data_IF_987761126909
#
_entry.id   IF_987761126909
#
_cell.length_a   1.000
_cell.length_b   1.000
_cell.length_c   1.000
_cell.angle_alpha   90.00
_cell.angle_beta   90.00
_cell.angle_gamma   90.00
#
_symmetry.space_group_name_H-M   'P 1'
#
loop_
_entity.id
_entity.type
_entity.pdbx_description
1 polymer ?
#
# COMPACT_ATOMS: atom_id res chain seq x y z
N UNK A 1 6.73 -3.20 -30.99
CA UNK A 1 7.26 -1.72 -30.94
C UNK A 1 6.85 -0.54 -30.14
N UNK A 2 5.65 -0.31 -29.66
CA UNK A 2 5.36 0.37 -28.52
C UNK A 2 5.29 0.46 -27.13
N UNK A 3 5.91 -0.89 -26.84
CA UNK A 3 6.70 -1.26 -25.50
C UNK A 3 8.45 -0.56 -25.29
N UNK A 4 8.65 -0.28 -26.41
CA UNK A 4 10.30 0.09 -26.76
C UNK A 4 10.32 1.96 -26.56
N UNK A 5 9.06 2.13 -27.45
CA UNK A 5 9.36 3.88 -27.34
C UNK A 5 8.64 4.34 -26.33
N UNK A 6 8.09 3.51 -25.59
CA UNK A 6 6.99 3.96 -24.05
C UNK A 6 8.47 3.75 -22.97
N UNK A 7 9.12 2.95 -23.19
CA UNK A 7 10.31 2.76 -22.34
C UNK A 7 11.44 3.70 -22.10
N UNK A 8 11.80 3.82 -23.30
CA UNK A 8 12.68 5.50 -23.92
C UNK A 8 11.98 6.63 -23.08
N UNK A 9 10.58 6.87 -23.21
CA UNK A 9 9.97 8.26 -23.27
C UNK A 9 9.83 8.30 -21.80
N UNK A 10 10.26 7.56 -20.41
CA UNK A 10 10.08 7.61 -19.36
C UNK A 10 11.62 7.81 -18.50
N UNK A 11 13.02 7.32 -19.25
CA UNK A 11 13.82 6.95 -19.06
C UNK A 11 14.88 8.28 -18.94
N UNK A 12 14.42 8.87 -20.06
CA UNK A 12 15.39 10.30 -20.02
C UNK A 12 15.35 11.41 -18.93
N UNK A 13 13.93 11.46 -18.21
CA UNK A 13 13.65 12.58 -17.62
C UNK A 13 13.64 12.00 -16.49
N UNK A 14 13.61 10.71 -15.93
CA UNK A 14 14.20 9.98 -14.79
C UNK A 14 16.04 10.00 -14.45
N UNK A 15 16.99 10.12 -15.86
CA UNK A 15 17.59 10.12 -15.27
C UNK A 15 18.55 11.70 -15.22
N UNK A 16 18.05 12.74 -16.39
CA UNK A 16 17.60 14.07 -15.69
C UNK A 16 17.49 14.23 -14.27
N UNK A 17 16.22 13.64 -13.68
CA UNK A 17 16.16 14.09 -12.59
C UNK A 17 17.22 13.53 -11.33
N UNK A 18 17.79 12.47 -11.57
CA UNK A 18 18.72 11.50 -10.53
C UNK A 18 19.34 12.56 -10.93
N UNK A 19 20.32 13.05 -12.13
CA UNK A 19 21.32 13.77 -11.98
C UNK A 19 21.25 14.83 -11.18
N UNK A 20 19.94 15.31 -11.24
CA UNK A 20 19.61 16.85 -10.32
C UNK A 20 19.35 16.85 -9.11
N UNK A 21 18.87 15.76 -8.78
CA UNK A 21 18.63 14.91 -7.16
C UNK A 21 20.17 14.92 -6.40
N UNK A 22 20.83 14.06 -7.55
CA UNK A 22 22.44 13.85 -7.13
C UNK A 22 23.44 14.99 -6.69
N UNK A 23 23.18 15.65 -7.64
CA UNK A 23 23.94 16.97 -7.99
C UNK A 23 23.62 18.48 -6.57
N UNK A 24 21.85 17.96 -5.95
CA UNK A 24 22.13 18.84 -4.88
C UNK A 24 21.90 18.54 -3.86
N UNK A 25 22.02 17.17 -3.76
CA UNK A 25 22.71 16.14 -2.72
C UNK A 25 24.22 16.43 -2.44
N UNK A 26 25.13 16.25 -3.22
CA UNK A 26 26.23 16.68 -3.09
C UNK A 26 26.90 18.27 -2.96
N UNK A 27 26.00 19.20 -3.30
CA UNK A 27 26.14 20.86 -2.60
C UNK A 27 26.05 21.01 -1.48
N UNK A 28 24.92 19.89 -0.69
CA UNK A 28 24.63 20.04 0.73
C UNK A 28 24.04 20.90 1.23
N UNK A 29 23.76 22.10 0.16
CA UNK A 29 22.99 23.14 0.75
C UNK A 29 21.44 22.94 1.35
N UNK A 30 21.12 23.68 2.36
CA UNK A 30 20.30 23.54 3.03
C UNK A 30 18.62 23.68 1.88
N UNK A 31 18.78 24.61 1.50
CA UNK A 31 17.69 24.79 -0.01
C UNK A 31 17.51 24.28 -0.77
N UNK A 32 18.75 23.72 -1.28
CA UNK A 32 18.26 22.66 -2.31
C UNK A 32 18.18 21.52 -2.01
N UNK A 33 18.51 21.09 -0.36
CA UNK A 33 17.61 19.81 -0.08
C UNK A 33 15.92 19.75 0.58
N UNK A 34 16.06 20.89 0.76
CA UNK A 34 14.28 21.41 1.01
C UNK A 34 13.81 20.97 -0.54
N UNK A 35 14.34 21.62 -1.99
CA UNK A 35 13.64 22.18 -3.18
C UNK A 35 13.37 20.40 -3.40
N UNK A 36 14.49 19.35 -2.88
CA UNK A 36 14.00 17.97 -3.64
C UNK A 36 13.50 17.36 -2.26
N UNK A 37 13.10 17.71 -1.47
CA UNK A 37 12.05 16.92 -0.72
C UNK A 37 10.17 17.42 -1.03
N UNK A 38 10.31 19.33 -1.55
CA UNK A 38 9.17 19.22 -1.42
C UNK A 38 8.74 18.85 -2.81
N UNK A 39 9.34 18.75 -4.23
CA UNK A 39 9.97 18.27 -5.39
C UNK A 39 9.05 16.87 -5.38
N UNK A 40 9.82 16.00 -4.83
CA UNK A 40 9.54 14.36 -4.41
C UNK A 40 8.33 14.16 -3.79
N UNK A 41 8.02 14.70 -3.13
CA UNK A 41 6.46 15.12 -2.06
C UNK A 41 5.27 15.22 -2.96
N UNK A 42 5.51 16.13 -3.48
CA UNK A 42 4.43 16.56 -4.44
C UNK A 42 3.79 15.90 -5.58
N UNK A 43 5.39 15.05 -6.34
CA UNK A 43 5.55 14.09 -7.14
C UNK A 43 5.11 12.77 -6.77
N UNK A 44 5.16 12.35 -5.56
CA UNK A 44 4.26 11.33 -4.89
C UNK A 44 2.99 11.65 -4.97
N UNK A 45 2.83 12.45 -4.21
CA UNK A 45 1.19 12.82 -3.87
C UNK A 45 0.37 12.51 -5.43
N UNK A 46 0.92 13.27 -6.62
CA UNK A 46 0.47 13.56 -7.56
C UNK A 46 0.70 12.09 -8.08
N UNK A 47 1.63 11.16 -8.28
CA UNK A 47 1.66 10.15 -8.91
C UNK A 47 0.60 8.77 -8.23
N UNK A 48 0.53 8.99 -7.03
CA UNK A 48 -0.75 8.64 -6.24
C UNK A 48 -1.93 8.52 -6.55
N UNK A 49 -2.01 9.70 -6.54
CA UNK A 49 -3.17 10.28 -6.85
C UNK A 49 -3.91 9.70 -8.83
N UNK A 50 -3.15 9.76 -9.58
CA UNK A 50 -3.13 9.32 -10.86
C UNK A 50 -3.52 8.03 -11.46
N UNK A 51 -2.04 7.08 -10.32
CA UNK A 51 -2.41 5.81 -10.00
C UNK A 51 -4.09 5.54 -9.60
N UNK A 52 -4.54 5.91 -8.47
CA UNK A 52 -5.32 5.51 -7.91
C UNK A 52 -6.60 5.79 -9.00
N UNK A 53 -6.76 7.13 -9.90
CA UNK A 53 -7.41 7.26 -10.69
C UNK A 53 -7.41 6.59 -12.11
N UNK A 54 -6.11 5.87 -12.67
CA UNK A 54 -5.95 5.21 -14.12
C UNK A 54 -6.81 3.54 -13.11
N UNK A 55 -6.58 3.72 -11.73
CA UNK A 55 -7.21 1.92 -11.20
C UNK A 55 -8.52 2.20 -11.08
N UNK A 56 -9.39 3.30 -10.61
CA UNK A 56 -10.37 3.64 -10.35
C UNK A 56 -11.23 3.66 -11.49
N UNK A 57 -10.57 3.63 -12.75
CA UNK A 57 -11.40 4.00 -13.97
C UNK A 57 -11.87 2.57 -14.75
N UNK A 58 -10.15 1.65 -14.40
CA UNK A 58 -10.56 0.37 -15.00
C UNK A 58 -11.83 -0.89 -13.84
N UNK A 59 -11.94 -0.58 -12.94
CA UNK A 59 -12.35 -0.90 -11.79
C UNK A 59 -14.20 -0.24 -12.45
N UNK A 60 -14.60 1.07 -12.98
CA UNK A 60 -16.06 1.19 -13.46
C UNK A 60 -16.13 0.16 -14.49
N UNK A 61 -15.22 0.05 -15.28
CA UNK A 61 -15.23 -0.92 -16.50
C UNK A 61 -15.61 -2.72 -15.91
N UNK A 62 -15.71 -2.58 -14.59
CA UNK A 62 -16.42 -3.92 -14.58
C UNK A 62 -17.50 -4.36 -13.63
N UNK A 63 -17.89 -3.22 -13.12
CA UNK A 63 -18.90 -3.24 -12.21
C UNK A 63 -19.43 -1.81 -11.20
N UNK A 64 -20.94 -1.69 -11.83
CA UNK A 64 -21.58 -0.73 -10.65
C UNK A 64 -22.15 -1.75 -9.75
N UNK A 65 -22.16 -0.94 -8.56
CA UNK A 65 -22.90 -1.58 -7.07
C UNK A 65 -22.23 -2.69 -6.30
N UNK A 66 -21.11 -3.44 -6.49
CA UNK A 66 -20.80 -4.76 -6.06
C UNK A 66 -19.31 -5.61 -4.91
N UNK A 67 -18.65 -4.14 -5.02
CA UNK A 67 -17.47 -4.28 -4.46
C UNK A 67 -17.13 -4.59 -2.91
N UNK A 68 -17.31 -3.84 -1.96
CA UNK A 68 -17.10 -3.40 -0.54
C UNK A 68 -17.73 -5.01 -0.15
N UNK A 69 -18.96 -5.67 -1.29
CA UNK A 69 -19.80 -6.91 -0.83
C UNK A 69 -18.60 -8.21 -1.34
N UNK A 70 -17.65 -8.01 -2.02
CA UNK A 70 -16.91 -9.14 -3.13
C UNK A 70 -16.03 -9.79 -1.90
N UNK A 71 -15.55 -8.71 -1.28
CA UNK A 71 -14.13 -9.19 -0.20
C UNK A 71 -15.35 -9.98 0.87
N UNK A 72 -15.96 -9.38 1.24
CA UNK A 72 -16.93 -10.56 2.30
C UNK A 72 -17.88 -11.61 2.16
N UNK A 73 -18.24 -11.76 0.69
CA UNK A 73 -18.72 -13.26 0.04
C UNK A 73 -17.81 -14.23 -0.03
N UNK A 74 -16.70 -14.41 0.35
CA UNK A 74 -15.82 -15.59 0.29
C UNK A 74 -15.12 -16.20 1.22
N UNK A 75 -16.25 -15.32 2.10
CA UNK A 75 -16.06 -15.77 3.86
C UNK A 75 -17.57 -17.00 3.98
N UNK A 76 -17.41 -18.42 4.38
CA UNK A 76 -18.69 -18.92 4.77
C UNK A 76 -19.41 -19.39 5.55
N UNK A 77 -18.27 -18.18 6.79
CA UNK A 77 -18.96 -18.01 8.05
C UNK A 77 -19.67 -17.18 8.71
N UNK A 78 -20.13 -16.00 7.76
CA UNK A 78 -20.39 -14.62 7.74
C UNK A 78 -21.80 -15.09 8.95
N UNK A 79 -22.69 -15.88 9.10
CA UNK A 79 -23.59 -15.67 10.33
C UNK A 79 -23.37 -16.14 11.55
N UNK A 80 -22.15 -16.28 11.68
CA UNK A 80 -21.83 -16.91 13.45
C UNK A 80 -21.27 -15.86 14.68
N UNK A 81 -21.02 -15.39 14.17
CA UNK A 81 -19.97 -14.03 14.70
C UNK A 81 -20.25 -12.48 14.83
N UNK A 82 -21.83 -11.93 14.61
CA UNK A 82 -22.38 -11.24 14.24
C UNK A 82 -23.14 -10.11 15.69
N UNK A 83 -22.10 -9.75 16.43
CA UNK A 83 -22.51 -8.79 17.32
C UNK A 83 -21.66 -7.24 17.49
N UNK A 84 -20.39 -8.22 17.57
CA UNK A 84 -18.85 -7.54 18.05
C UNK A 84 -18.67 -6.58 16.88
N UNK A 85 -18.33 -7.05 15.54
CA UNK A 85 -17.93 -6.55 14.32
C UNK A 85 -18.44 -5.70 13.64
N UNK A 86 -20.03 -5.25 13.42
CA UNK A 86 -20.35 -4.12 13.36
C UNK A 86 -20.28 -2.89 14.04
N UNK A 87 -20.35 -2.36 15.18
CA UNK A 87 -19.43 -1.94 15.78
C UNK A 87 -18.16 -1.44 15.54
N UNK A 88 -17.31 -1.95 15.50
CA UNK A 88 -16.17 -2.09 15.12
C UNK A 88 -16.00 -1.60 13.69
N UNK A 89 -16.81 -1.96 12.76
CA UNK A 89 -16.49 -1.62 11.40
C UNK A 89 -17.63 -0.17 11.19
N UNK A 90 -18.73 0.26 11.85
CA UNK A 90 -19.23 1.43 12.05
C UNK A 90 -18.02 2.44 12.04
N UNK A 91 -17.57 2.21 13.07
CA UNK A 91 -16.37 3.07 14.02
C UNK A 91 -15.44 2.76 12.97
N UNK A 92 -14.89 2.15 12.16
CA UNK A 92 -13.55 1.93 11.56
C UNK A 92 -14.33 2.79 9.59
N UNK A 93 -15.29 2.62 9.56
CA UNK A 93 -15.63 3.08 8.38
C UNK A 93 -15.96 4.79 8.29
N UNK A 94 -16.29 4.98 9.16
CA UNK A 94 -16.77 6.35 9.78
C UNK A 94 -15.22 7.19 9.69
N UNK A 95 -13.96 6.51 10.91
CA UNK A 95 -12.94 6.75 10.58
C UNK A 95 -11.89 6.84 9.40
N UNK A 96 -12.55 6.15 8.37
CA UNK A 96 -11.91 6.19 6.81
C UNK A 96 -12.80 6.64 6.30
N UNK A 97 -13.66 7.50 6.26
CA UNK A 97 -14.32 8.51 5.32
C UNK A 97 -14.74 8.09 3.60
N UNK A 98 -15.46 7.00 3.83
CA UNK A 98 -15.64 6.17 2.77
C UNK A 98 -16.77 6.77 2.00
N UNK A 99 -16.82 7.28 0.58
CA UNK A 99 -18.26 7.62 0.06
C UNK A 99 -18.30 6.99 -1.29
N UNK A 100 -19.71 6.73 -1.69
CA UNK A 100 -20.48 5.76 -3.01
C UNK A 100 -20.41 6.35 -4.50
N UNK A 101 -19.88 6.12 -5.30
CA UNK A 101 -20.49 6.83 -6.30
C UNK A 101 -21.52 6.43 -7.57
N UNK A 102 -22.00 7.21 -8.28
CA UNK A 102 -23.29 7.06 -9.19
C UNK A 102 -22.95 6.42 -10.75
N UNK A 103 -24.01 6.01 -11.51
CA UNK A 103 -23.39 4.64 -11.91
C UNK A 103 -23.87 5.62 -13.61
N UNK A 104 -23.04 5.19 -14.61
CA UNK A 104 -23.54 5.22 -16.43
C UNK A 104 -22.91 4.10 -17.08
N UNK A 105 -23.09 4.28 -18.51
CA UNK A 105 -23.42 3.38 -18.89
C UNK A 105 -22.02 2.68 -20.58
N UNK A 106 -22.26 1.27 -20.40
CA UNK A 106 -21.25 0.48 -21.34
C UNK A 106 -21.55 0.42 -22.64
N UNK A 107 -20.51 0.89 -23.40
CA UNK A 107 -20.08 0.22 -24.48
C UNK A 107 -18.49 0.55 -25.05
N UNK A 108 -17.49 1.18 -24.91
CA UNK A 108 -16.34 1.61 -25.20
C UNK A 108 -15.41 1.13 -24.81
N UNK A 109 -15.32 0.02 -24.01
CA UNK A 109 -14.99 -0.62 -23.09
C UNK A 109 -13.35 -1.50 -22.90
N UNK A 110 -13.24 -2.11 -24.43
CA UNK A 110 -11.73 -3.15 -24.04
C UNK A 110 -10.27 -2.15 -25.11
N UNK A 111 -10.64 -0.81 -25.71
CA UNK A 111 -9.19 -0.61 -26.07
C UNK A 111 -8.72 0.33 -24.54
N UNK A 112 -9.91 1.20 -23.78
CA UNK A 112 -9.25 1.83 -22.93
C UNK A 112 -8.71 1.31 -21.91
N UNK A 113 -9.02 -0.18 -21.61
CA UNK A 113 -8.71 -0.77 -20.36
C UNK A 113 -7.23 -1.29 -20.48
N UNK A 114 -6.82 -1.20 -21.91
CA UNK A 114 -5.47 -2.00 -22.03
C UNK A 114 -4.59 -0.89 -21.69
N UNK A 115 -4.76 0.34 -22.63
CA UNK A 115 -4.19 1.19 -21.83
C UNK A 115 -3.99 2.00 -20.64
N UNK A 116 -4.97 1.64 -20.20
CA UNK A 116 -5.15 2.07 -18.43
C UNK A 116 -4.59 0.79 -17.68
N UNK A 117 -4.45 -0.53 -18.08
CA UNK A 117 -3.68 -1.18 -17.36
C UNK A 117 -2.06 -0.81 -17.07
N UNK A 118 -1.56 -0.34 -18.67
CA UNK A 118 0.32 -0.64 -18.86
C UNK A 118 0.54 0.76 -18.45
N UNK A 119 -1.18 1.56 -18.35
CA UNK A 119 -0.36 3.54 -17.73
C UNK A 119 -0.46 2.74 -15.82
N UNK A 120 -1.25 2.09 -15.35
CA UNK A 120 -1.25 1.87 -14.13
C UNK A 120 -0.20 0.97 -13.75
N UNK A 121 0.93 0.26 -14.47
CA UNK A 121 2.09 -0.20 -14.24
C UNK A 121 2.89 0.32 -13.70
N UNK A 122 3.00 1.51 -14.61
CA UNK A 122 3.85 2.54 -15.08
C UNK A 122 3.94 3.61 -13.75
N UNK A 123 3.12 4.09 -13.54
CA UNK A 123 2.82 4.98 -12.63
C UNK A 123 3.16 4.27 -11.38
N UNK A 124 2.77 3.16 -11.01
CA UNK A 124 3.18 2.48 -9.83
C UNK A 124 4.92 2.21 -10.09
N UNK A 125 5.25 1.69 -10.87
CA UNK A 125 6.94 1.90 -10.83
C UNK A 125 7.01 3.38 -10.64
N UNK A 126 6.79 3.97 -11.22
CA UNK A 126 7.16 5.79 -10.86
C UNK A 126 7.06 5.99 -9.12
N UNK A 127 5.91 5.62 -9.07
CA UNK A 127 5.57 5.95 -7.71
C UNK A 127 6.87 5.43 -6.87
N UNK A 128 7.09 3.66 -6.92
CA UNK A 128 7.92 3.46 -6.20
C UNK A 128 9.51 3.60 -6.21
N UNK A 129 9.90 4.34 -7.65
CA UNK A 129 11.47 4.97 -7.71
C UNK A 129 11.35 6.41 -6.93
N UNK A 130 10.15 7.30 -7.09
CA UNK A 130 9.70 8.22 -6.07
C UNK A 130 10.04 7.91 -4.82
N UNK A 131 9.71 7.02 -4.76
CA UNK A 131 9.91 6.69 -2.84
C UNK A 131 11.39 6.40 -2.90
N UNK A 132 12.04 5.45 -3.54
CA UNK A 132 13.24 5.76 -3.60
C UNK A 132 14.07 6.81 -2.96
N UNK A 133 13.75 7.98 -4.00
CA UNK A 133 14.68 8.86 -4.50
C UNK A 133 14.14 9.87 -2.69
N UNK A 134 12.92 9.91 -2.51
CA UNK A 134 12.29 10.79 -1.20
C UNK A 134 12.80 9.72 0.16
N UNK A 135 13.63 8.36 0.47
CA UNK A 135 14.83 8.23 1.29
C UNK A 135 16.23 8.43 0.77
N UNK A 136 16.35 8.54 -0.07
CA UNK A 136 18.04 8.99 0.01
C UNK A 136 18.03 10.45 0.03
N UNK A 137 16.91 11.32 -0.05
CA UNK A 137 16.41 12.64 0.43
C UNK A 137 16.00 12.52 2.03
N UNK A 138 16.16 12.04 2.96
CA UNK A 138 16.02 11.75 4.27
C UNK A 138 14.17 12.30 4.00
N UNK A 139 13.70 11.83 3.19
CA UNK A 139 11.83 12.65 3.27
C UNK A 139 10.80 11.21 3.45
N UNK A 140 10.88 10.72 3.70
CA UNK A 140 10.48 9.27 4.21
C UNK A 140 9.10 10.00 4.75
N UNK A 141 9.15 10.77 5.59
CA UNK A 141 7.89 10.92 6.39
C UNK A 141 6.74 11.39 5.58
N UNK A 142 6.81 12.02 4.58
CA UNK A 142 5.68 12.75 3.73
C UNK A 142 5.27 11.60 2.85
N UNK A 143 5.98 10.57 2.68
CA UNK A 143 5.91 9.60 1.93
C UNK A 143 4.87 8.24 2.89
N UNK A 144 5.44 8.10 4.03
CA UNK A 144 4.49 7.65 4.94
C UNK A 144 3.17 8.16 5.32
N UNK A 145 3.24 9.35 5.44
CA UNK A 145 2.16 10.27 5.89
C UNK A 145 0.67 10.07 4.56
N UNK A 146 1.02 10.42 3.39
CA UNK A 146 0.62 10.44 2.30
C UNK A 146 -0.27 8.60 1.82
N UNK A 147 1.20 7.73 2.12
CA UNK A 147 0.57 5.99 2.10
C UNK A 147 -0.52 5.58 3.24
N UNK A 148 -0.32 6.23 3.96
CA UNK A 148 -1.32 6.17 5.37
C UNK A 148 -2.37 6.67 5.08
N UNK A 149 -2.99 7.51 4.17
CA UNK A 149 -4.40 8.27 3.54
C UNK A 149 -4.44 7.69 2.42
N UNK A 150 -4.01 6.90 1.51
CA UNK A 150 -4.37 6.52 0.17
C UNK A 150 -5.10 5.14 0.61
N UNK A 151 -6.34 5.27 1.55
CA UNK A 151 -7.29 4.08 1.33
C UNK A 151 -7.81 3.70 0.01
N UNK A 152 -8.31 4.63 -0.45
CA UNK A 152 -9.11 4.68 -2.16
C UNK A 152 -7.97 3.34 -2.89
N UNK A 153 -6.63 3.87 -3.02
CA UNK A 153 -5.62 2.92 -3.78
C UNK A 153 -5.88 1.84 -3.09
N UNK A 154 -5.48 1.74 -1.56
CA UNK A 154 -5.14 0.23 -1.08
C UNK A 154 -6.53 -0.58 -0.95
N UNK A 155 -7.79 -0.04 -1.19
CA UNK A 155 -9.03 -1.38 -1.17
C UNK A 155 -9.09 -1.55 -2.87
N UNK A 156 -8.43 -0.97 -3.73
CA UNK A 156 -8.15 -1.13 -5.06
C UNK A 156 -7.44 -2.02 -5.53
N UNK A 157 -5.79 -2.27 -4.54
CA UNK A 157 -4.88 -2.82 -4.88
C UNK A 157 -4.72 -4.49 -5.02
N UNK A 158 -5.65 -5.04 -4.10
CA UNK A 158 -5.60 -6.37 -4.15
C UNK A 158 -6.36 -7.15 -5.43
N UNK A 159 -7.56 -6.42 -6.17
CA UNK A 159 -7.76 -6.65 -7.61
C UNK A 159 -6.80 -6.38 -8.79
N UNK A 160 -5.92 -5.26 -8.22
CA UNK A 160 -5.29 -4.42 -9.78
C UNK A 160 -4.26 -5.69 -10.11
N UNK A 161 -3.85 -5.18 -11.53
CA UNK A 161 -2.92 -6.53 -12.21
C UNK A 161 -1.69 -6.49 -11.15
N UNK A 162 -0.72 -7.79 -11.27
CA UNK A 162 -0.02 -8.85 -10.26
C UNK A 162 1.21 -7.99 -10.53
N UNK A 163 1.66 -7.22 -11.62
CA UNK A 163 2.98 -5.87 -11.50
C UNK A 163 2.67 -4.73 -10.91
N UNK A 164 1.33 -4.23 -11.17
CA UNK A 164 0.76 -2.90 -10.34
C UNK A 164 1.12 -3.33 -8.48
N UNK A 165 0.53 -4.73 -8.11
CA UNK A 165 0.76 -5.52 -6.86
C UNK A 165 1.88 -5.36 -6.24
N UNK A 166 3.02 -6.26 -7.19
CA UNK A 166 4.29 -6.10 -7.07
C UNK A 166 5.01 -4.82 -6.76
N UNK A 167 4.67 -3.59 -7.70
CA UNK A 167 5.20 -2.49 -7.18
C UNK A 167 4.56 -1.60 -5.82
N UNK A 168 3.20 -1.96 -5.65
CA UNK A 168 2.75 -1.69 -4.11
C UNK A 168 3.14 -2.30 -2.77
N UNK A 169 3.60 -3.60 -3.11
CA UNK A 169 4.22 -3.99 -1.99
C UNK A 169 5.71 -3.64 -1.71
N UNK A 170 6.28 -3.86 -2.76
CA UNK A 170 7.94 -2.82 -2.81
C UNK A 170 7.60 -1.55 -1.86
N UNK A 171 6.86 -0.72 -2.64
CA UNK A 171 6.81 0.35 -1.82
C UNK A 171 6.03 0.21 0.04
N UNK A 172 5.35 -0.54 -0.29
CA UNK A 172 5.04 -0.72 1.32
C UNK A 172 5.70 -1.11 2.48
N UNK A 173 6.51 -2.06 1.99
CA UNK A 173 7.59 -2.70 1.96
C UNK A 173 9.02 -1.57 2.78
N UNK A 174 9.40 -0.82 1.71
CA UNK A 174 10.35 0.16 1.72
C UNK A 174 9.39 1.28 3.40
N UNK A 175 8.53 1.43 2.74
CA UNK A 175 7.34 2.21 4.07
C UNK A 175 7.70 2.17 5.34
N UNK A 176 7.23 0.53 5.46
CA UNK A 176 7.07 0.16 6.90
C UNK A 176 8.78 0.09 7.17
N UNK A 177 9.83 -0.46 6.75
CA UNK A 177 11.21 -0.72 6.76
C UNK A 177 11.54 0.71 7.58
N UNK A 178 11.04 2.15 7.26
CA UNK A 178 11.73 3.45 7.77
C UNK A 178 11.02 3.95 8.77
N UNK A 179 9.54 3.00 8.84
CA UNK A 179 8.84 3.47 9.88
C UNK A 179 9.72 3.34 11.32
N UNK A 180 10.90 1.92 11.17
CA UNK A 180 11.51 1.64 12.37
C UNK A 180 12.66 1.90 12.57
N UNK A 181 13.39 2.95 11.49
CA UNK A 181 14.80 3.04 11.64
C UNK A 181 15.24 4.18 12.60
N UNK A 182 14.00 4.65 13.37
CA UNK A 182 14.38 5.80 14.38
C UNK A 182 14.45 7.35 13.99
N UNK A 183 14.43 7.29 12.90
CA UNK A 183 15.35 8.82 12.19
C UNK A 183 14.18 9.87 11.90
N UNK A 184 12.86 8.82 12.10
CA UNK A 184 11.55 9.77 11.21
C UNK A 184 10.61 9.56 12.84
N UNK A 185 10.12 10.42 13.52
CA UNK A 185 9.03 10.28 14.20
C UNK A 185 7.06 10.07 13.23
N UNK A 186 6.75 9.25 13.19
CA UNK A 186 5.69 8.81 12.90
C UNK A 186 4.83 8.85 13.87
N UNK A 187 3.58 9.44 13.91
CA UNK A 187 2.61 9.64 14.58
C UNK A 187 1.99 7.89 14.90
N UNK A 188 1.42 7.49 16.00
CA UNK A 188 0.89 6.02 16.16
C UNK A 188 -0.53 6.09 15.13
N UNK A 189 -0.79 7.18 14.84
CA UNK A 189 -2.68 6.80 13.79
C UNK A 189 -1.42 6.18 12.18
N UNK A 190 -0.56 7.33 11.94
CA UNK A 190 -0.17 6.87 10.82
C UNK A 190 0.29 5.29 10.33
N UNK A 191 1.01 4.69 11.59
CA UNK A 191 1.54 3.66 11.28
C UNK A 191 0.45 2.83 11.43
N UNK A 192 -0.60 2.62 12.58
CA UNK A 192 -2.28 2.00 12.42
C UNK A 192 -2.37 2.17 11.19
N UNK A 193 -2.65 3.24 10.63
CA UNK A 193 -3.36 3.69 9.12
C UNK A 193 -2.15 2.61 7.90
N UNK A 194 -1.31 2.59 7.92
CA UNK A 194 -0.24 2.44 7.18
C UNK A 194 -0.53 0.91 7.02
N UNK A 195 -0.73 0.18 8.53
CA UNK A 195 -1.10 -1.56 8.34
C UNK A 195 -1.98 -2.12 8.36
N UNK A 196 -3.19 -1.37 8.84
CA UNK A 196 -4.49 -1.80 8.43
C UNK A 196 -4.99 -1.69 7.26
N UNK A 197 -4.57 -0.68 6.41
CA UNK A 197 -4.96 -0.37 5.05
C UNK A 197 -4.03 -1.21 3.83
N UNK A 198 -2.90 -1.84 4.37
CA UNK A 198 -1.39 -2.07 3.41
C UNK A 198 -1.31 -3.26 3.50
N UNK A 199 -1.56 -3.52 4.93
CA UNK A 199 -1.12 -5.56 5.10
C UNK A 199 -1.70 -6.36 4.41
N UNK A 200 -3.05 -6.33 4.08
CA UNK A 200 -3.87 -6.86 2.69
C UNK A 200 -3.46 -7.25 1.95
N UNK A 201 -3.00 -6.40 1.21
CA UNK A 201 -2.71 -6.15 -0.23
C UNK A 201 -1.70 -7.53 -0.02
N UNK A 202 -0.05 -7.46 1.08
CA UNK A 202 0.67 -8.41 1.12
C UNK A 202 0.08 -9.76 1.54
N UNK A 203 -1.35 -10.00 2.26
CA UNK A 203 -1.28 -11.25 2.02
C UNK A 203 -1.44 -12.09 0.79
N UNK A 204 -2.76 -10.77 -0.10
CA UNK A 204 -2.84 -11.19 -1.37
C UNK A 204 -2.20 -11.27 -2.51
N UNK A 205 -1.18 -10.17 -2.09
CA UNK A 205 -0.40 -10.28 -3.70
C UNK A 205 0.10 -11.01 -4.39
N UNK A 206 -0.24 -11.96 -5.35
CA UNK A 206 0.48 -12.52 -6.28
C UNK A 206 2.05 -12.71 -6.43
N UNK A 207 2.66 -13.87 -5.42
CA UNK A 207 4.52 -14.30 -5.65
C UNK A 207 4.54 -14.54 -7.08
N UNK A 208 4.91 -14.12 -7.77
CA UNK A 208 5.09 -14.80 -9.01
C UNK A 208 5.72 -15.57 -9.17
N UNK A 209 5.93 -16.67 -9.97
CA UNK A 209 5.90 -17.97 -9.68
C UNK A 209 7.76 -18.06 -10.54
N UNK A 210 8.13 -17.09 -11.66
CA UNK A 210 9.40 -17.03 -12.56
C UNK A 210 10.06 -15.53 -11.24
N UNK A 211 9.93 -15.02 -11.19
CA UNK A 211 10.35 -13.91 -10.36
C UNK A 211 9.69 -13.09 -8.99
N UNK A 212 10.05 -13.70 -8.11
CA UNK A 212 9.15 -13.04 -6.60
C UNK A 212 8.99 -12.04 -6.43
N UNK A 213 8.68 -11.19 -5.99
CA UNK A 213 8.09 -9.86 -5.91
C UNK A 213 9.37 -9.33 -5.15
N UNK A 214 9.29 -10.04 -3.65
CA UNK A 214 10.21 -9.85 -2.94
C UNK A 214 10.98 -11.26 -2.61
N UNK A 215 12.52 -11.40 -2.48
CA UNK A 215 13.20 -12.69 -1.97
C UNK A 215 12.68 -13.08 -0.85
N UNK A 216 12.89 -14.13 -0.34
CA UNK A 216 12.48 -14.57 0.82
C UNK A 216 13.10 -14.16 2.36
N UNK A 217 14.34 -13.73 1.87
CA UNK A 217 14.80 -12.85 2.90
C UNK A 217 14.72 -11.44 3.38
N UNK A 218 13.93 -11.06 1.92
CA UNK A 218 13.34 -9.78 2.05
C UNK A 218 12.00 -9.82 2.93
N UNK A 219 11.24 -10.75 2.55
CA UNK A 219 10.01 -11.37 3.56
C UNK A 219 9.95 -11.10 4.77
N UNK A 220 10.99 -12.35 5.23
CA UNK A 220 11.49 -12.33 6.64
C UNK A 220 12.05 -10.80 7.44
N UNK A 221 12.54 -9.90 6.65
CA UNK A 221 12.39 -8.65 6.99
C UNK A 221 11.52 -8.05 7.09
N UNK A 222 10.75 -7.71 6.43
CA UNK A 222 9.77 -7.10 6.52
C UNK A 222 8.20 -7.84 7.43
N UNK A 223 8.26 -8.98 7.86
CA UNK A 223 7.91 -9.79 8.71
C UNK A 223 8.09 -8.88 10.42
N UNK A 224 9.68 -8.92 10.63
CA UNK A 224 10.08 -8.13 12.15
C UNK A 224 9.92 -7.17 12.04
N UNK A 225 9.73 -6.40 10.95
CA UNK A 225 9.51 -5.11 10.99
C UNK A 225 7.92 -4.81 10.86
N UNK A 226 7.25 -5.39 10.64
CA UNK A 226 5.75 -5.68 10.57
C UNK A 226 5.94 -5.91 12.26
N UNK A 227 6.56 -6.76 12.65
CA UNK A 227 6.24 -7.33 14.23
C UNK A 227 6.50 -5.69 15.31
N UNK A 228 7.91 -5.43 15.03
CA UNK A 228 8.52 -4.20 16.09
C UNK A 228 7.45 -2.77 15.28
N UNK A 229 6.34 -2.42 14.28
CA UNK A 229 5.99 -1.77 14.19
C UNK A 229 4.27 -2.18 15.04
N UNK A 230 3.77 -3.19 14.81
CA UNK A 230 2.50 -3.77 15.57
C UNK A 230 2.73 -3.44 17.43
N UNK A 231 3.85 -4.39 17.85
CA UNK A 231 4.24 -4.30 19.25
C UNK A 231 4.69 -2.78 19.71
N UNK A 232 4.04 -1.75 19.24
CA UNK A 232 4.61 -0.21 19.36
C UNK A 232 3.56 0.68 19.07
N UNK A 233 2.07 -0.21 18.70
CA UNK A 233 0.49 0.28 18.93
C UNK A 233 0.26 0.37 19.93
N UNK A 234 -0.51 0.84 20.15
CA UNK A 234 -2.09 0.09 21.84
C UNK A 234 -2.24 -1.10 21.45
N UNK A 235 -2.58 -1.15 22.87
CA UNK A 235 -3.35 -3.07 22.79
C UNK A 235 -4.49 -2.87 21.63
N UNK A 236 -5.39 -1.92 21.86
CA UNK A 236 -6.80 -1.99 20.92
C UNK A 236 -6.08 -2.18 19.56
N UNK A 237 -5.29 -1.13 18.90
CA UNK A 237 -4.91 -1.19 17.66
C UNK A 237 -4.26 -2.71 17.62
N UNK A 238 -3.42 -3.42 18.38
CA UNK A 238 -2.83 -3.79 17.87
C UNK A 238 -3.74 -5.44 17.66
N UNK A 239 -5.22 -5.48 18.34
CA UNK A 239 -6.37 -6.40 18.23
C UNK A 239 -6.87 -6.00 16.98
N UNK A 240 -7.23 -4.98 16.49
CA UNK A 240 -7.93 -4.84 15.76
C UNK A 240 -6.59 -5.37 14.07
N UNK A 241 -5.51 -4.57 13.85
CA UNK A 241 -4.56 -4.91 12.84
C UNK A 241 -4.00 -6.28 13.26
N UNK A 242 -3.88 -7.70 14.14
CA UNK A 242 -3.85 -8.71 14.53
C UNK A 242 -5.11 -9.95 13.91
N UNK A 243 -6.45 -9.32 14.38
CA UNK A 243 -7.47 -10.13 14.71
C UNK A 243 -7.66 -9.73 12.80
N UNK A 244 -7.28 -8.65 11.86
CA UNK A 244 -7.74 -8.81 10.40
C UNK A 244 -6.87 -9.56 9.56
N UNK A 245 -4.99 -9.29 10.43
CA UNK A 245 -4.35 -10.10 9.30
C UNK A 245 -4.52 -11.86 9.63
N UNK A 246 -5.16 -12.21 10.83
CA UNK A 246 -5.39 -13.64 10.91
C UNK A 246 -6.49 -14.33 9.92
N UNK A 247 -7.59 -12.79 9.76
CA UNK A 247 -8.46 -13.25 8.75
C UNK A 247 -7.84 -13.84 7.37
N UNK A 248 -7.20 -12.22 6.90
CA UNK A 248 -6.45 -12.24 5.29
C UNK A 248 -5.71 -13.92 4.92
N UNK A 249 -4.87 -14.22 6.53
CA UNK A 249 -3.85 -14.91 6.24
C UNK A 249 -4.35 -16.30 5.62
N UNK A 250 -5.09 -16.29 6.81
CA UNK A 250 -6.20 -18.04 6.60
C UNK A 250 -7.22 -18.11 5.13
N UNK A 251 -6.91 -16.82 4.66
CA UNK A 251 -7.88 -17.12 3.22
C UNK A 251 -7.39 -16.83 2.29
N UNK A 252 -5.86 -16.14 2.59
CA UNK A 252 -4.98 -15.89 1.25
C UNK A 252 -4.26 -17.39 0.67
N UNK A 253 -4.19 -17.90 -0.16
CA UNK A 253 -3.10 -19.00 -0.40
C UNK A 253 -1.65 -18.71 -0.62
N UNK A 254 -1.41 -17.78 0.07
CA UNK A 254 0.38 -17.24 0.76
C UNK A 254 0.03 -17.04 1.86
N UNK A 255 1.65 -17.92 1.56
CA UNK A 255 2.22 -18.51 3.82
C UNK A 255 2.60 -17.15 4.05
N UNK A 256 2.89 -16.10 3.56
CA UNK A 256 3.14 -14.20 3.92
C UNK A 256 1.72 -13.46 3.78
N UNK A 257 2.36 -12.40 4.63
CA UNK A 257 3.47 -12.71 6.10
C UNK A 257 2.66 -13.06 7.31
N UNK A 258 4.00 -14.08 7.58
CA UNK A 258 3.35 -15.18 8.72
C UNK A 258 3.95 -13.75 9.90
N UNK A 259 2.91 -13.56 10.81
CA UNK A 259 2.89 -12.97 11.94
C UNK A 259 2.19 -13.77 13.30
N UNK A 260 2.57 -14.77 13.56
CA UNK A 260 2.00 -15.99 14.52
C UNK A 260 2.87 -15.50 15.49
N UNK A 261 4.08 -15.16 15.89
CA UNK A 261 4.79 -14.71 16.90
C UNK A 261 4.07 -13.47 17.25
N UNK A 262 3.92 -12.50 16.80
CA UNK A 262 3.18 -11.24 17.35
C UNK A 262 1.43 -11.51 18.00
N UNK A 263 1.10 -12.51 17.29
CA UNK A 263 -0.15 -12.65 17.69
C UNK A 263 -0.01 -13.50 18.86
N UNK A 264 0.34 -14.32 19.28
CA UNK A 264 0.71 -15.19 20.33
C UNK A 264 1.15 -14.22 21.59
N UNK A 265 2.30 -13.46 21.33
CA UNK A 265 3.14 -12.29 22.09
C UNK A 265 1.21 -11.52 22.82
N UNK A 266 0.36 -11.18 21.53
CA UNK A 266 -0.63 -10.84 21.86
C UNK A 266 -1.73 -10.97 23.00
N UNK A 267 -2.30 -12.33 22.40
CA UNK A 267 -2.93 -13.02 23.21
C UNK A 267 -2.48 -13.41 24.38
N UNK A 268 -1.58 -13.63 24.81
CA UNK A 268 -0.40 -14.03 25.95
C UNK A 268 -0.94 -12.72 26.82
N UNK A 269 -0.47 -11.66 26.63
CA UNK A 269 -0.41 -10.27 27.25
C UNK A 269 -1.94 -10.09 27.71
N UNK A 270 -2.92 -10.15 26.61
CA UNK A 270 -4.25 -9.81 26.39
C UNK A 270 -4.88 -11.20 27.73
N UNK A 271 -4.72 -12.06 28.08
CA UNK A 271 -4.75 -13.22 28.83
C UNK A 271 -4.64 -12.72 30.32
N UNK A 272 -3.59 -12.45 30.46
CA UNK A 272 -3.29 -11.57 32.05
C UNK A 272 -4.20 -10.37 32.55
N UNK A 273 -4.78 -9.81 31.39
CA UNK A 273 -5.61 -9.08 31.86
C UNK A 273 -7.16 -9.17 32.15
N UNK A 274 -7.44 -10.38 32.27
CA UNK A 274 -8.74 -11.04 32.48
C UNK A 274 -8.43 -11.76 33.91
#
# INVERSE_FOLDING_TARGET
MIYLSLRENMSLPRDLADKIIEENEKQGEHALKEINRMALSSSFARTLKMLNSSLYGMQRDVETSSWTWKLFRMIPLYSQLMPSFEYLWVSLANRLQLQPPPALTISQMQTIANNNSVLAEKLAQELLWITKKLRICLAMEEAILQWSSATNLAAISISSHPRVQGSLVKISALLFKEMVRGDIEISEQARFKSLILWLPLMCYAMNGIDTPVLSALEKAEVERVLEKIISSLSEMDQEVILANWLHDYMFSSSDWPNLESCYDAWCHSSRKLI
#
